data_IF_342836220217
#
_entry.id   IF_342836220217
#
_cell.length_a   1.000
_cell.length_b   1.000
_cell.length_c   1.000
_cell.angle_alpha   90.00
_cell.angle_beta   90.00
_cell.angle_gamma   90.00
#
_symmetry.space_group_name_H-M   'P 1'
#
loop_
_entity.id
_entity.type
_entity.pdbx_description
1 polymer ?
#
# COMPACT_ATOMS: atom_id res chain seq x y z
N UNK A 1 25.64 6.06 -21.14
CA UNK A 1 24.50 5.97 -19.96
C UNK A 1 23.53 6.95 -20.67
N UNK A 2 22.39 6.01 -21.07
CA UNK A 2 20.79 7.02 -21.40
C UNK A 2 20.40 7.13 -19.89
N UNK A 3 19.97 8.45 -19.30
CA UNK A 3 19.44 8.46 -18.45
C UNK A 3 17.64 8.70 -19.00
N UNK A 4 16.86 7.64 -18.63
CA UNK A 4 16.07 7.16 -18.78
C UNK A 4 15.13 8.52 -18.19
N UNK A 5 13.92 9.05 -18.81
CA UNK A 5 13.30 10.27 -18.67
C UNK A 5 12.45 10.35 -17.74
N UNK A 6 12.30 11.22 -16.63
CA UNK A 6 12.01 10.69 -15.21
C UNK A 6 10.54 10.74 -15.28
N UNK A 7 9.71 11.15 -16.42
CA UNK A 7 8.27 10.74 -16.66
C UNK A 7 8.09 9.37 -16.36
N UNK A 8 8.46 8.23 -17.17
CA UNK A 8 8.97 7.29 -17.21
C UNK A 8 8.79 6.21 -15.40
N UNK A 9 8.94 6.75 -14.74
CA UNK A 9 9.26 6.50 -13.84
C UNK A 9 7.60 6.88 -12.82
N UNK A 10 7.17 8.39 -13.48
CA UNK A 10 5.80 8.64 -12.65
C UNK A 10 4.50 8.03 -13.44
N UNK A 11 4.43 7.58 -14.59
CA UNK A 11 4.06 7.02 -15.05
C UNK A 11 3.73 5.26 -14.18
N UNK A 12 5.30 4.77 -13.98
CA UNK A 12 4.81 3.05 -13.56
C UNK A 12 3.83 3.19 -11.75
N UNK A 13 4.16 4.81 -11.89
CA UNK A 13 3.40 4.43 -9.86
C UNK A 13 1.47 4.81 -10.16
N UNK A 14 1.55 5.18 -11.20
CA UNK A 14 0.14 5.08 -11.87
C UNK A 14 -0.74 3.96 -12.13
N UNK A 15 0.05 3.49 -12.62
CA UNK A 15 -0.25 2.10 -13.20
C UNK A 15 -0.48 0.84 -12.06
N UNK A 16 -0.15 1.29 -11.02
CA UNK A 16 -0.45 0.39 -9.79
C UNK A 16 -2.24 -0.08 -9.88
N UNK A 17 -2.37 -1.20 -10.17
CA UNK A 17 -4.00 -1.57 -10.40
C UNK A 17 -4.34 -0.98 -8.61
N UNK A 18 -5.19 -0.75 -8.26
CA UNK A 18 -5.70 -0.12 -6.99
C UNK A 18 -5.63 -1.44 -6.05
N UNK A 19 -4.95 -1.32 -5.24
CA UNK A 19 -4.74 -2.52 -4.82
C UNK A 19 -6.27 -3.05 -3.76
N UNK A 20 -6.42 -4.09 -3.39
CA UNK A 20 -7.86 -4.46 -3.14
C UNK A 20 -8.32 -3.67 -1.76
N UNK A 21 -7.58 -3.47 -1.05
CA UNK A 21 -7.85 -2.62 0.14
C UNK A 21 -8.24 -0.90 -0.53
N UNK A 22 -7.92 -0.35 -1.79
CA UNK A 22 -7.82 0.76 -2.22
C UNK A 22 -9.39 0.71 -2.92
N UNK A 23 -9.53 -0.24 -3.75
CA UNK A 23 -10.62 -0.67 -4.19
C UNK A 23 -12.27 -0.73 -2.99
N UNK A 24 -11.66 -1.62 -1.81
CA UNK A 24 -12.96 -1.50 -0.89
C UNK A 24 -13.27 -0.13 -0.49
N UNK A 25 -11.92 0.34 -0.16
CA UNK A 25 -12.36 1.59 0.08
C UNK A 25 -13.16 2.80 -0.61
N UNK A 26 -12.81 2.62 -2.24
CA UNK A 26 -13.30 3.59 -2.94
C UNK A 26 -14.80 2.72 -2.96
N UNK A 27 -15.23 1.79 -3.35
CA UNK A 27 -16.75 0.76 -3.03
C UNK A 27 -17.69 1.80 -1.98
N UNK A 28 -16.75 1.51 -0.38
CA UNK A 28 -17.59 1.75 0.50
C UNK A 28 -17.64 3.49 0.37
N UNK A 29 -16.85 4.19 0.31
CA UNK A 29 -16.99 5.81 -0.17
C UNK A 29 -18.40 6.15 -1.15
N UNK A 30 -18.48 5.36 -2.21
CA UNK A 30 -19.23 5.47 -3.45
C UNK A 30 -20.54 5.55 -2.80
N UNK A 31 -20.88 4.43 -1.46
CA UNK A 31 -21.78 3.60 -1.11
C UNK A 31 -22.75 4.47 0.34
N UNK A 32 -21.22 5.73 0.68
CA UNK A 32 -21.14 6.27 1.74
C UNK A 32 -22.62 7.23 1.96
N UNK A 33 -23.52 6.73 2.75
CA UNK A 33 -24.38 8.05 3.33
C UNK A 33 -24.64 8.35 4.50
N UNK A 34 -24.71 9.30 5.25
CA UNK A 34 -24.83 9.87 6.81
C UNK A 34 -26.54 9.98 6.80
N UNK A 35 -26.40 9.53 8.25
CA UNK A 35 -27.83 9.73 8.65
C UNK A 35 -28.27 10.97 8.90
N UNK A 36 -29.62 11.59 8.63
CA UNK A 36 -30.19 12.71 8.82
C UNK A 36 -30.75 13.07 10.18
N UNK A 37 -30.56 14.01 10.76
CA UNK A 37 -31.08 14.74 11.78
C UNK A 37 -32.88 15.18 11.42
N UNK A 38 -33.87 14.75 12.58
CA UNK A 38 -35.29 14.97 12.34
C UNK A 38 -35.82 16.37 11.98
N UNK A 39 -34.58 17.52 12.30
CA UNK A 39 -34.42 18.86 12.00
C UNK A 39 -33.27 19.15 11.67
N UNK A 40 -33.48 19.67 10.08
CA UNK A 40 -32.25 20.25 9.83
C UNK A 40 -30.40 19.43 9.74
N UNK A 41 -30.09 19.23 8.79
CA UNK A 41 -28.71 18.52 9.10
C UNK A 41 -28.30 16.82 9.32
N UNK A 42 -27.48 16.67 9.49
CA UNK A 42 -26.81 15.11 9.81
C UNK A 42 -26.17 14.57 11.43
N UNK A 43 -26.51 13.80 11.64
CA UNK A 43 -26.33 13.09 12.89
C UNK A 43 -25.02 12.56 13.03
N UNK A 44 -23.80 13.99 14.34
CA UNK A 44 -22.90 13.55 14.24
C UNK A 44 -22.46 12.64 14.80
N UNK A 45 -23.39 12.01 15.55
CA UNK A 45 -22.53 10.61 16.05
C UNK A 45 -22.27 9.64 14.47
N UNK A 46 -23.39 9.35 13.88
CA UNK A 46 -23.11 8.84 12.85
C UNK A 46 -22.04 9.27 11.66
N UNK A 47 -21.81 10.45 11.49
CA UNK A 47 -21.08 11.20 10.80
C UNK A 47 -19.34 10.65 11.36
N UNK A 48 -19.07 10.95 12.45
CA UNK A 48 -17.83 10.41 13.13
C UNK A 48 -17.67 8.93 13.52
N UNK A 49 -18.55 8.00 13.69
CA UNK A 49 -18.86 6.83 13.28
C UNK A 49 -18.49 5.96 12.02
N UNK A 50 -18.63 6.78 10.83
CA UNK A 50 -18.15 6.44 9.53
C UNK A 50 -16.79 6.93 9.18
N UNK A 51 -16.14 8.03 9.57
CA UNK A 51 -14.82 8.28 9.91
C UNK A 51 -14.27 7.44 10.85
N UNK A 52 -14.85 6.98 11.66
CA UNK A 52 -14.13 6.02 12.29
C UNK A 52 -13.62 4.66 11.98
N UNK A 53 -14.73 4.18 10.60
CA UNK A 53 -14.69 3.28 9.64
C UNK A 53 -13.96 3.06 8.97
N UNK A 54 -13.95 4.22 8.14
CA UNK A 54 -12.78 4.56 6.96
C UNK A 54 -11.39 4.75 7.70
N UNK A 55 -10.95 5.06 8.54
CA UNK A 55 -9.72 5.19 9.28
C UNK A 55 -9.44 3.74 9.43
N UNK A 56 -10.11 3.32 10.21
CA UNK A 56 -10.28 1.45 9.98
C UNK A 56 -9.56 1.16 8.64
N UNK A 57 -10.41 1.31 7.73
CA UNK A 57 -9.63 0.94 6.27
C UNK A 57 -8.74 1.13 5.52
N UNK A 58 -8.29 2.75 5.63
CA UNK A 58 -7.10 2.92 5.62
C UNK A 58 -6.09 2.11 6.76
N UNK A 59 -6.15 2.18 7.80
CA UNK A 59 -4.53 1.25 8.19
C UNK A 59 -4.57 0.01 8.12
N UNK A 60 -5.55 -0.55 7.74
CA UNK A 60 -5.33 -2.32 7.11
C UNK A 60 -5.25 -2.14 5.81
N UNK A 61 -5.30 -1.10 5.04
CA UNK A 61 -4.68 -0.89 3.69
C UNK A 61 -2.87 -0.64 3.72
N UNK A 62 -3.14 0.10 4.95
CA UNK A 62 -1.62 0.90 5.62
C UNK A 62 -0.28 -0.72 5.58
N UNK A 63 -1.17 -1.46 6.70
CA UNK A 63 -0.67 -2.85 7.01
C UNK A 63 -0.45 -3.65 5.97
N UNK A 64 -1.37 -3.76 5.38
CA UNK A 64 -1.18 -4.64 4.04
C UNK A 64 -0.19 -4.22 3.11
N UNK A 65 0.18 -3.07 2.56
CA UNK A 65 1.28 -2.52 2.28
C UNK A 65 2.33 -2.87 2.94
N UNK A 66 2.58 -2.49 3.97
CA UNK A 66 3.87 -2.61 4.80
C UNK A 66 4.02 -3.95 4.81
N UNK A 67 3.39 -5.07 4.77
CA UNK A 67 3.41 -6.08 4.44
C UNK A 67 4.63 -6.71 3.15
N UNK A 68 3.92 -6.37 2.23
CA UNK A 68 4.19 -6.21 0.94
C UNK A 68 5.07 -5.69 0.58
N UNK A 69 5.80 -5.13 0.98
CA UNK A 69 7.36 -4.12 0.85
C UNK A 69 7.95 -4.70 2.32
N UNK A 70 7.99 -5.13 2.95
CA UNK A 70 8.64 -5.90 3.71
C UNK A 70 9.16 -7.29 3.47
N UNK A 71 8.10 -7.50 2.79
CA UNK A 71 8.57 -9.45 2.08
C UNK A 71 9.52 -9.07 0.99
N UNK A 72 9.36 -7.83 0.31
CA UNK A 72 10.22 -7.85 -1.23
C UNK A 72 11.37 -7.27 -0.71
N UNK A 73 11.43 -6.34 0.41
CA UNK A 73 12.80 -6.32 0.87
C UNK A 73 13.46 -7.07 1.49
N UNK A 74 12.92 -8.14 2.56
CA UNK A 74 13.14 -9.37 2.79
C UNK A 74 13.66 -10.67 1.57
N UNK A 75 13.34 -10.12 0.45
CA UNK A 75 13.21 -11.24 -0.40
C UNK A 75 14.97 -10.77 -1.42
N UNK A 76 15.16 -9.55 -1.37
CA UNK A 76 16.38 -8.37 -1.77
C UNK A 76 17.16 -9.07 -1.04
N UNK A 77 16.79 -8.42 0.44
CA UNK A 77 18.07 -9.10 1.92
C UNK A 77 18.94 -10.51 1.12
N UNK A 78 17.84 -11.38 1.15
CA UNK A 78 18.16 -12.81 1.03
C UNK A 78 18.82 -13.18 -0.23
N UNK A 79 18.46 -12.33 -1.43
CA UNK A 79 19.18 -13.05 -2.66
C UNK A 79 20.51 -12.40 -3.08
N UNK A 80 20.61 -10.83 -2.06
CA UNK A 80 21.94 -10.71 -1.97
C UNK A 80 23.15 -11.11 -1.12
N UNK A 81 22.68 -11.54 0.09
CA UNK A 81 23.48 -12.70 1.22
C UNK A 81 23.56 -13.80 0.20
N UNK A 82 22.47 -14.33 -0.51
CA UNK A 82 23.07 -15.81 -0.97
C UNK A 82 23.78 -15.69 -2.00
N UNK A 83 24.06 -13.96 -2.96
CA UNK A 83 24.74 -14.14 -4.20
C UNK A 83 26.34 -13.78 -3.17
N UNK A 84 26.63 -13.36 -2.46
CA UNK A 84 27.72 -13.03 -1.69
C UNK A 84 27.98 -14.23 -1.17
N UNK A 85 27.46 -15.51 -0.76
CA UNK A 85 28.06 -16.80 0.17
C UNK A 85 28.35 -17.66 -1.43
N UNK A 86 28.21 -16.79 -2.67
CA UNK A 86 28.78 -18.29 -3.87
C UNK A 86 29.94 -17.44 -4.39
N UNK A 87 30.42 -16.38 -4.22
CA UNK A 87 31.70 -15.34 -4.54
C UNK A 87 32.70 -15.93 -3.21
N UNK A 88 32.14 -16.42 -2.10
CA UNK A 88 33.36 -16.61 -0.77
C UNK A 88 34.01 -17.86 -0.99
N UNK A 89 32.93 -18.49 -1.39
CA UNK A 89 33.02 -20.10 -1.35
C UNK A 89 34.53 -20.51 -3.04
N UNK A 90 34.23 -19.63 -4.07
CA UNK A 90 35.23 -19.92 -4.99
C UNK A 90 36.80 -19.51 -4.34
N UNK A 91 37.35 -18.61 -3.85
CA UNK A 91 38.12 -17.87 -2.74
C UNK A 91 39.11 -19.08 -1.88
N UNK A 92 38.73 -19.63 -1.70
CA UNK A 92 39.02 -20.61 -0.55
C UNK A 92 40.07 -21.89 -0.95
N UNK A 93 39.97 -21.86 -2.14
CA UNK A 93 40.41 -23.59 -3.41
C UNK A 93 41.93 -22.60 -3.57
N UNK A 94 42.86 -21.83 -2.76
CA UNK A 94 44.15 -21.96 -3.79
C UNK A 94 45.60 -21.54 -2.06
#
# INVERSE_FOLDING_TARGET
MTDKPIEETRNNTENEELSQEFLKIAQWLKKLRFRKKIFGGVCEQDVWKKIGELNAMYDEALRAERIRYDALIEHYRKSITSGSHEEIAVEEDY
#
